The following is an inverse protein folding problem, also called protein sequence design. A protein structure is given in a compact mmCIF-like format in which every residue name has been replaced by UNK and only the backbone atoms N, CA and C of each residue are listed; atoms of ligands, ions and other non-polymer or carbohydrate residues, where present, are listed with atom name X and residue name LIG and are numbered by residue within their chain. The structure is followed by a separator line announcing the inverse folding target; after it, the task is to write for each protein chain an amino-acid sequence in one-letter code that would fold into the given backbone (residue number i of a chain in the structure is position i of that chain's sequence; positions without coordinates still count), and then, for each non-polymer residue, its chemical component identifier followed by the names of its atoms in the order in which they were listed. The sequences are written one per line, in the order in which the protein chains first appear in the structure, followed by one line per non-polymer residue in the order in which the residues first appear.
data_IF_148468072768
#
_entry.id   IF_148468072768
#
_cell.length_a   1.000
_cell.length_b   1.000
_cell.length_c   1.000
_cell.angle_alpha   90.00
_cell.angle_beta   90.00
_cell.angle_gamma   90.00
#
_symmetry.space_group_name_H-M   'P 1'
#
loop_
_entity.id
_entity.type
_entity.pdbx_description
1 polymer ?
#
# COMPACT_ATOMS: atom_id res chain seq x y z
N UNK A 1 8.87 8.86 -12.30
CA UNK A 1 9.57 7.57 -12.69
C UNK A 1 8.10 6.90 -12.17
N UNK A 2 7.77 6.20 -13.38
CA UNK A 2 7.15 5.21 -13.09
C UNK A 2 7.34 3.62 -12.15
N UNK A 3 8.10 3.73 -10.82
CA UNK A 3 8.18 2.61 -10.61
C UNK A 3 7.16 1.70 -9.94
N UNK A 4 7.55 0.41 -10.64
CA UNK A 4 6.59 -0.55 -10.69
C UNK A 4 6.88 -1.57 -10.16
N UNK A 5 6.66 -2.58 -8.58
CA UNK A 5 6.86 -2.99 -8.12
C UNK A 5 6.20 -4.57 -8.45
N UNK A 6 6.57 -5.23 -9.52
CA UNK A 6 5.85 -6.79 -9.55
C UNK A 6 5.74 -7.78 -8.67
N UNK A 7 4.81 -8.35 -8.26
CA UNK A 7 5.01 -8.48 -6.65
C UNK A 7 3.74 -10.24 -7.60
N UNK A 8 3.82 -11.25 -6.31
CA UNK A 8 3.16 -12.35 -6.51
C UNK A 8 2.62 -12.06 -5.53
N UNK A 9 0.66 -12.67 -5.46
CA UNK A 9 -0.27 -12.90 -5.18
C UNK A 9 -0.25 -14.01 -4.23
N UNK A 10 0.34 -13.80 -2.71
CA UNK A 10 -0.17 -15.18 -1.35
C UNK A 10 -1.26 -16.03 -1.47
N UNK A 11 -1.41 -17.06 -1.43
CA UNK A 11 -2.87 -17.81 -1.19
C UNK A 11 -2.45 -19.06 -0.06
N UNK A 12 -2.77 -18.27 1.75
CA UNK A 12 -2.89 -19.04 2.36
C UNK A 12 -4.50 -19.70 2.65
N UNK A 13 -4.18 -21.07 2.91
CA UNK A 13 -5.58 -22.13 2.31
C UNK A 13 -5.72 -22.54 3.79
N UNK A 14 -6.67 -22.99 4.27
CA UNK A 14 -6.77 -23.14 5.71
C UNK A 14 -8.41 -24.48 5.82
N UNK A 15 -7.77 -26.04 6.11
CA UNK A 15 -8.64 -27.02 5.99
C UNK A 15 -10.14 -26.36 6.66
N UNK A 16 -11.35 -25.87 5.53
CA UNK A 16 -13.07 -25.57 5.38
C UNK A 16 -12.61 -24.55 5.23
N UNK A 17 -12.08 -23.07 5.52
CA UNK A 17 -12.09 -21.70 5.33
C UNK A 17 -12.09 -21.74 3.50
N UNK A 18 -12.55 -20.02 3.79
CA UNK A 18 -12.16 -19.70 2.83
C UNK A 18 -10.71 -19.54 2.02
N UNK A 19 -9.89 -19.24 1.01
CA UNK A 19 -8.77 -18.90 0.81
C UNK A 19 -8.47 -17.44 1.27
N UNK A 20 -7.17 -17.61 1.60
CA UNK A 20 -7.20 -16.02 1.79
C UNK A 20 -5.78 -15.09 1.19
N UNK A 21 -6.06 -14.35 0.74
CA UNK A 21 -5.43 -13.29 -0.49
C UNK A 21 -4.24 -12.22 0.23
N UNK A 22 -2.97 -12.29 0.12
CA UNK A 22 -2.11 -11.44 0.73
C UNK A 22 -1.20 -11.11 -0.51
N UNK A 23 -1.19 -10.05 -0.20
CA UNK A 23 0.12 -8.95 -1.18
C UNK A 23 0.91 -8.44 -0.18
N UNK A 24 2.35 -8.63 -0.58
CA UNK A 24 3.08 -8.17 0.41
C UNK A 24 3.20 -6.58 -0.23
N UNK A 25 3.68 -6.06 0.70
CA UNK A 25 4.00 -4.47 0.33
C UNK A 25 5.41 -4.54 0.05
N UNK A 26 5.79 -3.67 -0.79
CA UNK A 26 7.29 -3.52 -1.33
C UNK A 26 7.92 -2.58 0.07
N UNK A 27 8.95 -2.90 0.78
CA UNK A 27 9.64 -2.05 1.95
C UNK A 27 10.02 -0.91 1.00
N UNK A 28 10.74 -0.33 -0.10
CA UNK A 28 10.89 0.65 -0.70
C UNK A 28 9.70 1.39 -0.82
N UNK A 29 8.57 0.80 -1.34
CA UNK A 29 7.27 1.91 -1.12
C UNK A 29 6.53 2.19 0.14
N UNK A 30 7.08 1.19 0.65
CA UNK A 30 6.53 1.57 2.37
C UNK A 30 7.45 2.86 3.26
N UNK A 31 8.95 2.55 2.63
CA UNK A 31 9.76 4.02 2.89
C UNK A 31 9.00 5.43 2.29
N UNK A 32 8.80 4.79 0.78
CA UNK A 32 8.64 6.05 0.09
C UNK A 32 7.06 7.12 0.29
N UNK A 33 6.37 6.27 0.51
CA UNK A 33 4.97 6.82 1.19
C UNK A 33 4.91 7.31 2.96
N UNK A 34 5.61 6.71 3.72
CA UNK A 34 5.84 6.66 4.98
C UNK A 34 4.82 5.92 5.65
N UNK A 35 4.49 4.42 4.93
CA UNK A 35 3.52 3.67 5.49
C UNK A 35 4.45 2.64 6.79
N UNK A 36 3.43 3.27 7.79
CA UNK A 36 4.01 2.58 9.46
C UNK A 36 2.56 1.39 9.55
N UNK A 37 3.85 0.13 10.43
CA UNK A 37 2.90 -0.89 11.10
C UNK A 37 1.68 -0.95 11.70
N UNK A 38 0.44 -1.43 11.66
CA UNK A 38 -0.49 -0.28 12.56
C UNK A 38 -1.56 0.72 11.16
N UNK A 39 -0.84 0.98 10.57
CA UNK A 39 -2.14 2.21 9.74
C UNK A 39 -3.27 1.23 9.14
N UNK A 40 -4.07 2.07 9.25
CA UNK A 40 -5.76 1.72 8.37
C UNK A 40 -5.56 2.10 6.82
N UNK A 41 -5.12 1.05 6.15
CA UNK A 41 -5.67 1.68 4.85
C UNK A 41 -6.64 0.65 4.00
N UNK A 42 -7.05 0.87 2.81
CA UNK A 42 -8.38 0.57 2.34
C UNK A 42 -8.25 0.27 0.97
N UNK A 43 -8.71 -0.94 0.09
CA UNK A 43 -8.28 -1.23 -1.18
C UNK A 43 -9.85 -0.19 -1.87
N UNK A 44 -9.41 0.38 -2.73
CA UNK A 44 -10.49 1.04 -3.70
C UNK A 44 -10.92 -0.20 -5.31
N UNK A 45 -11.55 -0.49 -5.30
CA UNK A 45 -12.13 -1.48 -6.45
C UNK A 45 -12.14 -0.47 -7.79
N UNK A 46 -11.26 0.18 -8.69
CA UNK A 46 -11.57 0.83 -10.05
C UNK A 46 -12.08 0.02 -10.94
N UNK A 47 -11.67 -0.89 -11.43
CA UNK A 47 -11.60 -2.15 -12.89
C UNK A 47 -11.16 -3.17 -12.04
N UNK A 48 -11.15 -3.90 -13.01
CA UNK A 48 -11.43 -5.60 -13.20
C UNK A 48 -9.71 -6.01 -13.24
N UNK A 49 -8.56 -5.02 -13.55
CA UNK A 49 -7.04 -5.02 -13.68
C UNK A 49 -6.39 -3.97 -12.36
N UNK A 50 -7.16 -3.01 -11.74
CA UNK A 50 -7.02 -2.23 -10.90
C UNK A 50 -7.35 -2.31 -9.79
N UNK A 51 -6.50 -1.96 -8.57
CA UNK A 51 -6.87 -2.00 -7.23
C UNK A 51 -6.38 -0.97 -6.29
N UNK A 52 -6.67 0.35 -6.32
CA UNK A 52 -5.67 1.33 -5.38
C UNK A 52 -5.77 1.08 -3.69
N UNK A 53 -4.89 1.53 -3.14
CA UNK A 53 -4.70 1.45 -1.97
C UNK A 53 -5.20 2.83 -1.61
N UNK A 54 -5.86 3.36 -0.58
CA UNK A 54 -6.18 4.24 -0.29
C UNK A 54 -6.07 4.49 1.42
N UNK A 55 -5.02 5.55 1.83
CA UNK A 55 -5.49 5.92 3.04
C UNK A 55 -6.00 6.31 3.93
N UNK A 56 -7.08 6.29 4.53
CA UNK A 56 -8.01 7.03 5.08
C UNK A 56 -7.55 8.41 6.47
N UNK A 57 -6.98 7.32 6.75
CA UNK A 57 -6.17 8.72 7.91
C UNK A 57 -4.28 8.71 7.63
N UNK A 58 -4.20 9.54 6.73
CA UNK A 58 -2.73 10.18 6.50
C UNK A 58 -2.17 10.35 7.48
N UNK A 59 -1.01 9.92 7.92
CA UNK A 59 -0.41 10.75 9.21
C UNK A 59 -0.06 12.19 7.86
N UNK A 60 0.11 13.31 8.95
CA UNK A 60 0.99 14.53 8.64
C UNK A 60 2.42 14.18 7.48
N UNK A 61 2.51 14.83 6.91
CA UNK A 61 4.26 14.13 5.86
C UNK A 61 5.04 14.66 7.19
N UNK A 62 6.16 13.93 7.28
CA UNK A 62 6.73 14.05 8.27
C UNK A 62 8.45 14.18 7.56
N UNK A 63 8.10 14.58 6.44
CA UNK A 63 8.76 15.99 5.69
C UNK A 63 8.77 17.24 5.48
N UNK A 64 9.60 18.25 6.60
CA UNK A 64 9.15 19.54 5.97
C UNK A 64 9.40 19.84 4.82
N UNK A 65 8.57 20.15 4.26
CA UNK A 65 8.32 20.48 2.70
C UNK A 65 9.12 21.86 2.63
N UNK A 66 10.84 21.72 2.47
CA UNK A 66 11.45 23.07 1.99
C UNK A 66 10.80 23.76 1.42
N UNK A 67 9.89 24.85 1.65
CA UNK A 67 9.51 25.79 1.08
C UNK A 67 10.52 25.93 0.44
N UNK A 68 10.28 25.95 -1.45
CA UNK A 68 11.18 26.64 -2.31
C UNK A 68 11.07 28.33 -1.85
N UNK A 69 11.83 28.80 -1.34
CA UNK A 69 11.98 29.93 -1.26
C UNK A 69 12.14 30.83 -2.89
N UNK A 70 11.06 31.64 -2.87
CA UNK A 70 11.17 33.09 -4.24
C UNK A 70 11.68 34.16 -3.23
#
# INVERSE_FOLDING_TARGET
MQTTYPLKVQVMRSKGKQPRFYISFPLALAAAIGLEGGETVQWELLDRGELHLVRPNTPPPTTQRRAAKT
#
